data_IF_869244757043
#
_entry.id   IF_869244757043
#
_cell.length_a   1.000
_cell.length_b   1.000
_cell.length_c   1.000
_cell.angle_alpha   90.00
_cell.angle_beta   90.00
_cell.angle_gamma   90.00
#
_symmetry.space_group_name_H-M   'P 1'
#
loop_
_entity.id
_entity.type
_entity.pdbx_description
1 polymer ?
#
# COMPACT_ATOMS: atom_id res chain seq x y z
N UNK A 1 34.05 37.22 -9.54
CA UNK A 1 33.69 35.57 -10.00
C UNK A 1 32.77 35.35 -9.14
N UNK A 2 31.38 35.15 -9.39
CA UNK A 2 30.51 34.77 -8.83
C UNK A 2 30.40 33.30 -9.08
N UNK A 3 30.71 32.20 -8.52
CA UNK A 3 30.20 31.10 -8.63
C UNK A 3 28.88 30.12 -8.70
N UNK A 4 28.87 29.37 -9.24
CA UNK A 4 26.91 29.23 -9.83
C UNK A 4 26.78 28.25 -8.54
N UNK A 5 25.57 28.13 -7.63
CA UNK A 5 25.41 27.41 -6.90
C UNK A 5 23.83 27.02 -7.27
N UNK A 6 23.81 25.99 -8.67
CA UNK A 6 22.70 25.50 -8.84
C UNK A 6 22.82 24.03 -8.85
N UNK A 7 21.32 23.57 -8.22
CA UNK A 7 21.02 22.06 -8.03
C UNK A 7 21.72 21.43 -7.28
N UNK A 8 20.85 21.10 -5.80
CA UNK A 8 20.71 20.30 -4.66
C UNK A 8 19.77 19.57 -5.10
N UNK A 9 19.27 18.09 -5.47
CA UNK A 9 18.36 17.25 -5.77
C UNK A 9 17.79 17.21 -4.43
N UNK A 10 18.04 17.58 -3.35
CA UNK A 10 17.71 17.88 -1.75
C UNK A 10 16.48 18.25 -2.16
N UNK A 11 16.47 19.46 -2.36
CA UNK A 11 15.64 20.73 -2.35
C UNK A 11 14.26 20.28 -2.99
N UNK A 12 13.57 19.78 -4.00
CA UNK A 12 13.00 19.93 -4.58
C UNK A 12 11.65 18.74 -3.48
N UNK A 13 12.07 17.81 -3.14
CA UNK A 13 11.34 16.85 -2.12
C UNK A 13 10.59 17.59 -0.76
N UNK A 14 11.08 18.76 -0.76
CA UNK A 14 10.09 19.53 0.73
C UNK A 14 9.13 20.23 0.36
N UNK A 15 8.69 20.38 -1.30
CA UNK A 15 7.32 21.03 -1.30
C UNK A 15 6.43 20.43 -2.30
N UNK A 16 6.51 18.67 -1.86
CA UNK A 16 5.19 18.17 -2.35
C UNK A 16 4.31 18.41 -1.31
N UNK A 17 4.10 19.31 -1.60
CA UNK A 17 2.65 19.64 -0.27
C UNK A 17 1.79 18.99 -0.24
N UNK A 18 0.68 18.66 0.96
CA UNK A 18 -0.25 17.92 0.80
C UNK A 18 -1.53 18.75 -0.06
N UNK A 19 -1.34 19.56 -1.20
CA UNK A 19 -2.36 19.68 -1.74
C UNK A 19 -2.09 19.56 -3.29
N UNK A 20 -1.21 18.54 -3.52
CA UNK A 20 -0.67 17.62 -5.15
C UNK A 20 -0.96 16.22 -4.83
N UNK A 21 -1.59 15.95 -4.13
CA UNK A 21 -2.29 14.47 -3.90
C UNK A 21 -4.23 14.79 -4.08
N UNK A 22 -4.39 15.71 -4.54
CA UNK A 22 -6.08 16.07 -4.69
C UNK A 22 -6.22 15.63 -6.02
N UNK A 23 -7.00 14.52 -6.11
CA UNK A 23 -7.88 14.10 -7.32
C UNK A 23 -7.62 14.11 -8.73
N UNK A 24 -6.47 14.52 -8.68
CA UNK A 24 -6.36 14.42 -10.56
C UNK A 24 -4.87 13.28 -11.18
N UNK A 25 -4.55 12.19 -10.50
CA UNK A 25 -3.94 11.18 -11.14
C UNK A 25 -4.52 10.95 -12.13
N UNK A 26 -4.43 11.18 -13.35
CA UNK A 26 -4.96 10.73 -14.49
C UNK A 26 -4.42 9.13 -14.72
N UNK A 27 -3.98 8.70 -13.44
CA UNK A 27 -3.20 6.75 -14.16
C UNK A 27 -3.28 6.58 -12.69
N UNK A 28 -3.67 5.60 -12.41
CA UNK A 28 -3.71 5.36 -11.16
C UNK A 28 -2.06 4.68 -10.71
N UNK A 29 -1.83 4.54 -9.45
CA UNK A 29 -0.64 4.59 -8.70
C UNK A 29 -0.81 2.58 -9.01
N UNK A 30 0.22 2.14 -9.25
CA UNK A 30 0.71 0.58 -8.49
C UNK A 30 1.28 0.16 -7.49
N UNK A 31 0.62 -0.12 -6.62
CA UNK A 31 1.05 -0.76 -5.03
C UNK A 31 1.11 -2.38 -5.78
N UNK A 32 2.55 -3.02 -5.21
CA UNK A 32 2.87 -4.32 -4.80
C UNK A 32 3.52 -4.74 -3.97
N UNK A 33 2.81 -6.18 -3.02
CA UNK A 33 3.06 -6.25 -2.33
C UNK A 33 3.27 -8.03 -2.43
N UNK A 34 4.20 -8.67 -1.78
CA UNK A 34 4.87 -8.00 -0.58
C UNK A 34 6.37 -8.35 -1.32
N UNK A 35 7.28 -7.76 -1.02
CA UNK A 35 8.86 -7.76 -1.98
C UNK A 35 9.77 -8.85 -0.52
N UNK A 36 10.52 -9.66 -1.14
CA UNK A 36 10.85 -10.86 -0.28
C UNK A 36 12.78 -10.33 -0.25
N UNK A 37 12.91 -9.52 -1.57
CA UNK A 37 14.44 -9.61 -1.54
C UNK A 37 14.84 -8.21 -2.29
N UNK A 38 15.75 -7.12 -1.90
CA UNK A 38 16.25 -6.05 -2.66
C UNK A 38 15.89 -6.37 -4.24
N UNK A 39 16.31 -7.39 -5.02
CA UNK A 39 16.51 -7.60 -6.49
C UNK A 39 15.43 -7.62 -7.24
N UNK A 40 14.31 -8.50 -6.11
CA UNK A 40 12.72 -8.58 -6.42
C UNK A 40 12.29 -7.37 -6.58
N UNK A 41 12.76 -6.39 -5.23
CA UNK A 41 12.23 -5.06 -5.46
C UNK A 41 12.29 -4.07 -6.48
N UNK A 42 13.34 -4.04 -6.62
CA UNK A 42 14.25 -3.36 -8.45
C UNK A 42 13.69 -3.76 -8.95
N UNK A 43 13.60 -5.15 -9.51
CA UNK A 43 12.23 -5.74 -10.91
C UNK A 43 11.07 -5.23 -10.87
N UNK A 44 10.59 -5.18 -10.00
CA UNK A 44 9.37 -5.05 -9.49
C UNK A 44 9.25 -3.39 -9.93
N UNK A 45 9.79 -2.48 -9.57
CA UNK A 45 9.88 -1.24 -9.91
C UNK A 45 10.08 -1.28 -11.71
N UNK A 46 10.80 -1.53 -12.01
CA UNK A 46 11.15 -1.41 -13.39
C UNK A 46 10.02 -2.33 -14.26
N UNK A 47 9.30 -2.95 -13.78
CA UNK A 47 8.21 -3.53 -14.61
C UNK A 47 7.31 -2.32 -14.21
N UNK A 48 7.58 -1.46 -13.15
CA UNK A 48 6.12 -0.47 -13.43
C UNK A 48 5.65 -0.47 -12.03
N UNK A 49 5.90 -0.89 -10.64
CA UNK A 49 5.28 -0.57 -9.68
C UNK A 49 5.89 1.06 -9.15
N UNK A 50 5.07 1.55 -8.54
CA UNK A 50 5.34 2.71 -8.03
C UNK A 50 5.49 2.79 -6.28
N UNK A 51 4.65 1.99 -5.41
CA UNK A 51 5.05 1.41 -4.21
C UNK A 51 4.90 0.16 -4.41
N UNK A 52 6.19 -0.07 -3.33
CA UNK A 52 6.98 -1.23 -3.05
C UNK A 52 6.56 -1.60 -1.42
N UNK A 53 5.93 -2.39 -1.53
CA UNK A 53 5.77 -3.16 0.15
C UNK A 53 5.98 -4.61 0.68
N UNK A 54 6.21 -3.99 1.97
CA UNK A 54 6.98 -5.40 2.66
C UNK A 54 6.07 -5.87 3.79
N UNK A 55 6.33 -6.84 4.62
CA UNK A 55 5.71 -7.74 5.60
C UNK A 55 6.62 -7.81 6.55
N UNK A 56 7.08 -6.77 7.48
CA UNK A 56 7.89 -7.11 8.58
C UNK A 56 7.32 -8.01 9.40
N UNK A 57 7.31 -9.07 9.74
CA UNK A 57 6.66 -10.09 10.99
C UNK A 57 7.37 -11.21 11.17
N UNK A 58 6.93 -11.95 11.80
CA UNK A 58 7.67 -13.46 12.42
C UNK A 58 5.92 -14.30 12.48
N UNK A 59 5.05 -13.90 12.17
CA UNK A 59 4.09 -13.86 12.42
C UNK A 59 3.04 -15.44 11.72
N UNK A 60 3.95 -16.18 10.69
CA UNK A 60 3.40 -16.58 9.58
C UNK A 60 2.47 -16.33 8.44
N UNK A 61 3.23 -14.71 8.51
CA UNK A 61 2.35 -14.05 7.27
C UNK A 61 2.83 -14.15 5.62
N UNK A 62 1.85 -14.55 4.81
CA UNK A 62 2.20 -14.37 3.57
C UNK A 62 3.37 -13.33 2.76
N UNK A 63 4.71 -14.30 3.00
CA UNK A 63 5.86 -13.50 2.35
C UNK A 63 6.00 -12.77 3.69
N UNK A 64 6.25 -12.68 4.33
CA UNK A 64 6.45 -12.29 5.60
C UNK A 64 8.70 -12.08 5.11
N UNK A 65 9.24 -11.42 5.95
CA UNK A 65 10.57 -11.31 6.10
C UNK A 65 10.90 -10.30 7.55
N UNK A 66 12.28 -11.04 7.90
CA UNK A 66 12.63 -9.89 8.94
C UNK A 66 13.36 -8.80 8.68
N UNK A 67 12.91 -7.88 9.91
CA UNK A 67 12.89 -6.56 9.54
C UNK A 67 14.73 -6.05 8.79
N UNK A 68 16.15 -6.92 9.10
CA UNK A 68 16.93 -6.34 8.09
C UNK A 68 16.80 -6.46 6.67
N UNK A 69 16.08 -7.26 6.45
CA UNK A 69 15.47 -7.54 4.99
C UNK A 69 14.56 -6.69 4.70
N UNK A 70 13.83 -6.18 5.41
CA UNK A 70 13.01 -4.87 5.12
C UNK A 70 13.86 -3.66 5.25
N UNK A 71 14.76 -3.67 5.73
CA UNK A 71 16.02 -2.20 5.99
C UNK A 71 16.75 -2.47 4.57
N UNK A 72 17.31 -3.80 4.13
CA UNK A 72 18.08 -4.10 2.91
C UNK A 72 17.20 -3.57 1.43
N UNK A 73 16.07 -3.76 1.68
CA UNK A 73 15.39 -3.61 0.90
C UNK A 73 14.75 -2.01 0.78
N UNK A 74 14.39 -1.43 1.48
CA UNK A 74 13.89 0.21 1.74
C UNK A 74 15.30 0.96 1.34
N UNK A 75 16.67 0.35 1.67
CA UNK A 75 17.61 0.89 1.45
C UNK A 75 18.03 1.01 0.02
N UNK A 76 17.89 -0.33 -0.63
CA UNK A 76 18.11 -0.37 -1.98
C UNK A 76 16.83 0.35 -2.85
N UNK A 77 15.64 0.09 -2.97
CA UNK A 77 14.82 1.29 -3.07
C UNK A 77 14.83 2.67 -2.92
N UNK A 78 15.45 3.09 -2.13
CA UNK A 78 15.71 4.35 -1.89
C UNK A 78 14.67 5.40 -2.27
N UNK A 79 14.66 5.98 -3.42
CA UNK A 79 13.62 7.25 -3.97
C UNK A 79 13.18 6.72 -5.28
N UNK A 80 13.11 5.27 -5.30
CA UNK A 80 12.94 5.11 -6.63
C UNK A 80 11.48 4.50 -6.70
N UNK A 81 10.81 4.29 -5.79
CA UNK A 81 9.18 3.93 -5.41
C UNK A 81 9.27 4.38 -4.03
N UNK A 82 7.38 4.61 -3.41
CA UNK A 82 7.27 4.44 -2.07
C UNK A 82 7.61 3.23 -1.20
N UNK A 83 7.66 3.17 -0.31
CA UNK A 83 8.04 2.21 0.97
C UNK A 83 7.10 2.44 1.33
N UNK A 84 6.93 1.30 1.65
CA UNK A 84 5.22 0.47 2.41
C UNK A 84 5.71 -0.10 3.49
N UNK A 85 5.56 -0.33 4.68
CA UNK A 85 5.80 -1.47 5.93
C UNK A 85 4.34 -1.69 5.94
N UNK A 86 3.81 -2.88 6.10
CA UNK A 86 2.21 -3.42 6.40
C UNK A 86 2.49 -4.24 7.66
N UNK A 87 2.06 -3.82 8.62
CA UNK A 87 1.78 -4.81 10.03
C UNK A 87 0.02 -5.37 10.40
N UNK A 88 -0.13 -5.94 10.92
CA UNK A 88 -1.28 -6.53 11.40
C UNK A 88 -1.21 -6.56 13.02
N UNK A 89 0.05 -5.78 13.80
CA UNK A 89 0.03 -5.59 15.16
C UNK A 89 -1.04 -4.57 15.43
N UNK A 90 -1.60 -4.68 16.82
CA UNK A 90 -2.56 -3.78 17.64
C UNK A 90 -1.96 -3.04 18.65
N UNK A 91 -0.99 -3.07 19.24
CA UNK A 91 -0.28 -2.62 20.16
C UNK A 91 0.58 -1.52 19.57
N UNK A 92 -0.05 -0.23 20.04
CA UNK A 92 0.96 0.77 19.50
C UNK A 92 2.37 1.19 19.36
N UNK A 93 2.88 0.57 20.98
CA UNK A 93 4.23 0.62 21.16
C UNK A 93 5.04 -0.36 20.23
N UNK A 94 4.76 -1.59 20.12
CA UNK A 94 5.15 -2.53 18.93
C UNK A 94 5.07 -2.04 17.70
N UNK A 95 4.46 -1.42 17.45
CA UNK A 95 4.02 -0.67 15.76
C UNK A 95 5.35 0.24 15.69
N UNK A 96 5.28 0.95 16.69
CA UNK A 96 6.33 1.96 16.60
C UNK A 96 7.29 1.95 16.47
N UNK A 97 7.78 0.69 17.47
CA UNK A 97 9.02 0.06 17.92
C UNK A 97 9.70 -0.61 16.37
N UNK A 98 8.82 -1.38 15.71
CA UNK A 98 9.24 -1.70 14.82
C UNK A 98 9.25 -1.17 13.87
N UNK A 99 8.52 0.14 13.35
CA UNK A 99 8.68 1.47 12.36
C UNK A 99 9.76 1.94 12.73
N UNK A 100 10.28 2.24 13.58
CA UNK A 100 11.65 3.13 14.28
C UNK A 100 12.94 2.68 12.99
N UNK A 101 13.13 1.61 13.36
CA UNK A 101 14.46 1.26 12.27
C UNK A 101 14.20 1.28 10.87
N UNK A 102 13.00 1.23 10.06
CA UNK A 102 12.78 1.22 9.11
C UNK A 102 12.58 2.49 8.33
N UNK A 103 11.89 3.53 9.01
CA UNK A 103 11.61 4.66 8.34
C UNK A 103 10.94 4.61 7.36
N UNK A 104 9.67 3.86 6.88
CA UNK A 104 8.91 3.57 5.85
C UNK A 104 8.45 4.91 5.29
N UNK A 105 7.78 5.36 3.97
CA UNK A 105 6.96 6.46 3.73
C UNK A 105 5.88 6.44 3.86
N UNK A 106 5.22 5.19 4.02
CA UNK A 106 4.08 4.51 4.39
C UNK A 106 3.94 3.95 5.60
N UNK A 107 3.18 4.01 6.42
CA UNK A 107 2.66 2.35 7.56
C UNK A 107 1.48 2.11 7.02
N UNK A 108 1.24 0.76 6.61
CA UNK A 108 -0.27 0.50 6.33
C UNK A 108 -0.13 -0.74 7.50
N UNK A 109 -1.04 -0.09 8.09
CA UNK A 109 -2.04 -0.73 9.16
C UNK A 109 -3.25 -1.48 8.94
N UNK A 110 -3.38 -3.08 8.76
CA UNK A 110 -4.08 -3.70 8.45
C UNK A 110 -4.31 -4.63 9.78
N UNK A 111 -4.79 -4.00 10.50
CA UNK A 111 -5.21 -5.21 11.96
C UNK A 111 -6.50 -5.98 11.35
N UNK A 112 -6.83 -6.92 12.58
CA UNK A 112 -8.24 -7.81 12.80
C UNK A 112 -9.25 -6.71 12.03
N UNK A 113 -10.46 -6.82 11.58
CA UNK A 113 -11.64 -5.98 11.25
C UNK A 113 -12.11 -5.32 13.37
N UNK A 114 -11.79 -4.51 13.24
CA UNK A 114 -12.51 -3.72 14.68
C UNK A 114 -11.53 -3.71 15.99
N UNK A 115 -10.65 -3.83 15.24
CA UNK A 115 -9.67 -3.74 16.77
C UNK A 115 -8.60 -2.91 16.94
N UNK A 116 -8.76 -1.49 15.65
CA UNK A 116 -8.30 -0.19 15.59
C UNK A 116 -9.47 1.01 15.93
N UNK A 117 -9.28 2.43 16.45
CA UNK A 117 -10.36 2.88 16.33
C UNK A 117 -9.62 4.36 15.65
N UNK A 118 -10.35 5.00 15.80
CA UNK A 118 -9.51 6.70 15.20
C UNK A 118 -8.52 7.29 15.82
N UNK A 119 -9.07 6.73 17.51
CA UNK A 119 -8.23 7.57 18.18
C UNK A 119 -6.92 6.89 18.70
N UNK A 120 -6.89 5.46 18.49
CA UNK A 120 -5.49 5.06 18.72
C UNK A 120 -4.71 5.18 17.35
N UNK A 121 -5.00 5.95 15.96
CA UNK A 121 -4.29 6.18 15.21
C UNK A 121 -3.77 7.43 15.62
N UNK A 122 -4.60 8.11 15.99
CA UNK A 122 -4.02 9.53 16.36
C UNK A 122 -2.92 9.93 17.32
N UNK A 123 -3.20 8.34 18.31
CA UNK A 123 -2.08 7.96 19.63
C UNK A 123 -1.14 7.65 18.75
N UNK A 124 -0.99 6.58 18.01
CA UNK A 124 0.07 5.70 16.74
C UNK A 124 1.02 6.77 16.49
N UNK A 125 0.17 8.00 15.52
CA UNK A 125 1.15 9.47 14.66
C UNK A 125 1.74 10.15 15.73
N UNK A 126 1.57 10.26 17.05
CA UNK A 126 1.92 11.10 17.67
C UNK A 126 3.76 9.71 18.32
N UNK A 127 3.85 8.51 18.02
CA UNK A 127 5.05 7.65 18.66
C UNK A 127 5.72 7.14 17.32
N UNK A 128 5.41 7.97 15.90
CA UNK A 128 6.27 7.20 14.89
C UNK A 128 7.01 8.49 13.95
N UNK A 129 7.63 8.37 13.33
CA UNK A 129 8.16 9.61 12.59
C UNK A 129 6.95 10.05 12.12
N UNK A 130 7.52 11.52 12.12
CA UNK A 130 5.96 12.50 11.63
C UNK A 130 6.22 12.48 9.97
N UNK A 131 7.08 12.14 9.06
CA UNK A 131 6.88 12.52 7.87
C UNK A 131 6.59 10.83 7.33
N UNK A 132 6.49 9.80 7.79
CA UNK A 132 5.55 8.31 7.68
C UNK A 132 3.72 8.69 7.69
N UNK A 133 3.70 8.77 6.37
CA UNK A 133 2.10 8.42 6.00
C UNK A 133 1.20 7.17 6.76
N UNK A 134 0.36 7.69 7.21
CA UNK A 134 -0.54 6.42 7.45
C UNK A 134 -1.71 5.87 6.62
N UNK A 135 -1.42 4.53 6.25
CA UNK A 135 -2.91 3.68 4.99
C UNK A 135 -2.98 2.78 6.22
N UNK A 136 -4.88 3.02 6.45
CA UNK A 136 -5.71 2.20 6.77
C UNK A 136 -6.08 1.06 5.99
N UNK A 137 -6.19 -0.29 6.35
CA UNK A 137 -7.31 -1.22 5.75
C UNK A 137 -8.33 -1.56 6.24
N UNK A 138 -9.29 -1.68 5.11
CA UNK A 138 -10.94 -1.47 5.43
C UNK A 138 -11.25 -2.81 4.56
N UNK A 139 -11.99 -3.36 5.35
CA UNK A 139 -12.14 -4.72 4.73
C UNK A 139 -13.97 -4.35 3.90
N UNK A 140 -13.78 -4.48 2.32
CA UNK A 140 -15.03 -4.64 2.12
C UNK A 140 -16.18 -5.90 1.85
N UNK A 141 -16.40 -6.04 3.38
CA UNK A 141 -17.22 -6.64 2.94
C UNK A 141 -19.27 -6.67 2.65
N UNK A 142 -19.29 -5.89 3.39
CA UNK A 142 -20.74 -5.66 3.26
C UNK A 142 -20.38 -3.64 3.18
N UNK A 143 -21.65 -2.86 3.70
CA UNK A 143 -21.71 -1.53 3.71
C UNK A 143 -21.57 -0.63 4.51
N UNK A 144 -21.02 -1.37 5.68
CA UNK A 144 -20.45 -0.97 6.65
C UNK A 144 -18.78 -0.59 6.58
N UNK A 145 -18.70 -0.65 5.71
CA UNK A 145 -17.21 -0.31 4.83
C UNK A 145 -17.21 1.01 5.41
N UNK A 146 -18.28 1.63 4.20
CA UNK A 146 -18.33 2.81 4.03
C UNK A 146 -18.07 3.64 5.53
N UNK A 147 -19.34 3.46 6.32
CA UNK A 147 -19.21 3.85 7.45
C UNK A 147 -17.86 3.93 7.95
N UNK A 148 -17.04 3.30 8.40
CA UNK A 148 -15.50 2.67 8.50
C UNK A 148 -14.50 3.27 7.91
N UNK A 149 -14.42 3.54 6.78
CA UNK A 149 -14.08 4.21 5.92
C UNK A 149 -13.88 5.90 6.24
N UNK A 150 -15.08 6.41 6.37
CA UNK A 150 -15.31 7.80 6.86
C UNK A 150 -14.90 7.94 8.09
N UNK A 151 -15.25 7.20 9.12
CA UNK A 151 -14.79 7.25 10.46
C UNK A 151 -13.01 7.42 10.74
N UNK A 152 -12.29 6.46 9.56
CA UNK A 152 -10.95 6.95 9.23
C UNK A 152 -10.43 7.84 8.28
N UNK A 153 -10.97 8.43 7.88
CA UNK A 153 -10.42 9.51 6.66
C UNK A 153 -9.87 10.61 7.46
N UNK A 154 -10.45 10.91 8.59
CA UNK A 154 -10.22 12.67 9.05
C UNK A 154 -8.37 11.82 9.81
N UNK A 155 -8.01 10.95 10.07
CA UNK A 155 -7.13 10.96 10.99
C UNK A 155 -5.98 9.72 10.22
N UNK A 156 -5.94 9.05 8.74
CA UNK A 156 -4.75 8.68 8.02
C UNK A 156 -4.82 9.53 6.71
N UNK A 157 -3.43 9.36 6.37
CA UNK A 157 -3.39 9.69 4.59
C UNK A 157 -3.64 8.87 3.63
N UNK A 158 -4.17 7.67 3.58
CA UNK A 158 -4.66 6.74 2.76
C UNK A 158 -5.54 5.76 3.36
N UNK A 159 -6.58 5.24 2.53
CA UNK A 159 -7.49 4.27 2.52
C UNK A 159 -6.89 3.34 1.66
N UNK A 160 -6.58 2.18 1.95
CA UNK A 160 -6.84 0.92 1.16
C UNK A 160 -7.90 -0.34 1.47
N UNK A 161 -8.74 -0.43 0.58
CA UNK A 161 -10.20 -1.38 0.27
C UNK A 161 -9.49 -2.83 -0.31
N UNK A 162 -9.33 -3.80 0.93
CA UNK A 162 -9.16 -5.16 0.81
C UNK A 162 -10.51 -5.84 1.01
N UNK A 163 -10.02 -7.51 0.81
CA UNK A 163 -11.16 -8.29 0.83
C UNK A 163 -10.76 -9.06 2.38
N UNK A 164 -10.91 -9.14 3.45
CA UNK A 164 -10.85 -10.26 4.54
C UNK A 164 -11.38 -11.68 4.40
N UNK A 165 -10.44 -12.71 5.06
CA UNK A 165 -11.08 -13.85 5.29
C UNK A 165 -10.17 -14.31 6.75
N UNK A 166 -11.11 -15.06 6.65
CA UNK A 166 -11.25 -16.05 8.51
C UNK A 166 -10.19 -16.60 8.26
N UNK A 167 -8.99 -17.61 7.44
CA UNK A 167 -8.04 -17.91 7.63
C UNK A 167 -7.17 -17.19 7.22
N UNK A 168 -6.58 -16.02 7.17
CA UNK A 168 -5.88 -14.95 7.57
C UNK A 168 -5.68 -13.79 7.94
N UNK A 169 -4.47 -13.71 8.94
CA UNK A 169 -4.33 -12.92 10.08
C UNK A 169 -4.79 -11.57 9.54
N UNK A 170 -5.21 -10.38 9.83
CA UNK A 170 -5.47 -8.86 9.16
C UNK A 170 -6.41 -9.14 7.78
N UNK A 171 -6.38 -8.39 6.79
CA UNK A 171 -7.20 -7.54 6.28
C UNK A 171 -6.35 -7.93 4.77
N UNK A 172 -6.84 -9.02 3.67
CA UNK A 172 -6.18 -8.99 2.60
C UNK A 172 -5.69 -10.39 2.73
N UNK A 173 -4.65 -10.09 1.23
CA UNK A 173 -4.32 -11.88 0.89
C UNK A 173 -4.96 -12.46 0.67
N UNK A 174 -6.66 -12.63 0.54
CA UNK A 174 -7.27 -13.96 0.13
C UNK A 174 -7.13 -14.38 -1.51
N UNK A 175 -6.83 -13.38 -2.53
CA UNK A 175 -6.94 -13.53 -4.07
C UNK A 175 -8.39 -13.30 -4.29
N UNK A 176 -9.43 -13.12 -3.40
CA UNK A 176 -10.91 -12.69 -3.55
C UNK A 176 -11.04 -11.15 -4.58
N UNK A 177 -11.77 -11.15 -5.14
CA UNK A 177 -12.88 -9.53 -4.95
C UNK A 177 -13.95 -9.57 -4.24
N UNK A 178 -14.19 -8.11 -4.02
CA UNK A 178 -15.80 -8.01 -3.65
C UNK A 178 -16.62 -6.87 -4.57
N UNK A 179 -17.49 -6.58 -3.62
CA UNK A 179 -18.63 -5.46 -4.46
C UNK A 179 -17.69 -4.16 -4.94
N UNK A 180 -17.65 -4.14 -6.00
CA UNK A 180 -16.38 -2.49 -6.44
C UNK A 180 -17.88 -1.24 -6.36
N UNK A 181 -19.22 -1.69 -6.17
CA UNK A 181 -20.11 -0.66 -6.14
C UNK A 181 -19.95 0.38 -4.96
N UNK A 182 -19.55 -0.55 -3.93
CA UNK A 182 -19.38 0.04 -2.35
C UNK A 182 -17.64 0.37 -2.13
N UNK A 183 -16.87 -0.37 -3.12
CA UNK A 183 -15.56 0.89 -3.35
C UNK A 183 -15.67 2.10 -3.94
N UNK A 184 -16.91 2.00 -4.71
CA UNK A 184 -16.54 3.27 -5.54
C UNK A 184 -17.45 3.94 -5.07
N UNK A 185 -18.57 4.06 -3.77
CA UNK A 185 -19.28 4.31 -3.05
C UNK A 185 -17.78 5.37 -2.09
N UNK A 186 -17.41 4.40 -1.97
CA UNK A 186 -16.43 4.89 -1.05
C UNK A 186 -15.24 6.28 -1.33
N UNK A 187 -14.85 5.93 -2.98
CA UNK A 187 -13.84 6.82 -3.62
C UNK A 187 -14.77 8.25 -3.55
N UNK A 188 -16.23 8.28 -3.64
CA UNK A 188 -16.87 9.58 -3.69
C UNK A 188 -17.11 10.29 -3.11
N UNK A 189 -16.84 9.61 -1.50
CA UNK A 189 -17.61 10.18 -0.36
C UNK A 189 -16.58 10.28 0.50
N UNK A 190 -15.10 9.68 -0.11
CA UNK A 190 -14.10 10.30 1.15
C UNK A 190 -12.81 11.15 1.13
N UNK A 191 -12.57 12.29 1.24
CA UNK A 191 -11.55 13.19 0.58
C UNK A 191 -10.33 12.72 0.48
N UNK A 192 -9.55 11.64 1.33
CA UNK A 192 -8.44 11.68 0.97
C UNK A 192 -7.67 10.28 -0.15
N UNK A 193 -7.02 9.61 -0.71
CA UNK A 193 -6.69 9.04 -1.38
C UNK A 193 -7.16 7.55 -1.06
N UNK A 194 -7.43 6.60 -2.09
CA UNK A 194 -7.80 5.44 -1.76
C UNK A 194 -7.27 4.69 -2.83
N UNK A 195 -6.46 3.47 -2.43
CA UNK A 195 -6.10 2.26 -3.07
C UNK A 195 -7.17 1.08 -3.14
N UNK A 196 -7.12 0.53 -4.48
CA UNK A 196 -7.97 -0.64 -4.39
C UNK A 196 -7.28 -1.67 -4.28
N UNK A 197 -7.37 -2.88 -3.40
CA UNK A 197 -6.97 -4.12 -3.42
C UNK A 197 -8.24 -5.41 -3.87
N UNK A 198 -7.81 -6.18 -2.96
CA UNK A 198 -8.40 -7.66 -3.59
C UNK A 198 -8.47 -8.29 -4.56
N UNK A 199 -8.19 -8.95 -4.75
CA UNK A 199 -7.97 -10.20 -5.77
C UNK A 199 -7.70 -9.78 -6.84
N UNK A 200 -7.30 -8.35 -7.28
CA UNK A 200 -6.90 -7.37 -8.64
C UNK A 200 -5.30 -8.32 -9.18
N UNK A 201 -5.81 -8.80 -10.54
CA UNK A 201 -4.67 -9.33 -11.06
C UNK A 201 -4.97 -8.74 -12.77
N UNK A 202 -3.68 -8.98 -13.96
CA UNK A 202 -4.12 -8.24 -14.66
C UNK A 202 -5.20 -8.34 -15.76
N UNK A 203 -5.63 -9.81 -15.64
CA UNK A 203 -6.55 -9.68 -16.63
C UNK A 203 -8.64 -9.05 -16.07
N UNK A 204 -8.38 -8.36 -14.49
CA UNK A 204 -8.88 -7.76 -14.36
C UNK A 204 -9.19 -6.13 -13.52
N UNK A 205 -8.14 -5.67 -13.28
CA UNK A 205 -7.64 -4.29 -12.90
C UNK A 205 -8.34 -3.50 -13.76
N UNK A 206 -8.29 -3.32 -14.87
CA UNK A 206 -8.69 -2.59 -16.17
C UNK A 206 -9.65 -2.28 -16.17
N UNK A 207 -10.52 -3.40 -15.35
CA UNK A 207 -11.99 -3.17 -15.18
C UNK A 207 -12.64 -3.05 -13.93
N UNK A 208 -12.04 -2.93 -12.91
CA UNK A 208 -11.99 -2.58 -11.80
C UNK A 208 -11.42 -0.26 -11.98
N UNK A 209 -10.17 -0.13 -12.34
CA UNK A 209 -9.91 1.18 -12.22
C UNK A 209 -11.34 1.97 -12.93
N UNK A 210 -11.57 1.29 -14.52
CA UNK A 210 -13.05 1.69 -15.00
C UNK A 210 -14.25 1.74 -13.56
N UNK A 211 -14.39 0.67 -13.07
CA UNK A 211 -15.65 0.45 -11.83
C UNK A 211 -15.35 2.07 -11.12
N UNK A 212 -14.17 2.07 -10.39
CA UNK A 212 -14.29 2.19 -8.90
C UNK A 212 -13.34 3.56 -9.16
N UNK A 213 -12.50 4.18 -10.10
CA UNK A 213 -11.74 5.72 -10.39
C UNK A 213 -10.78 5.47 -8.64
N UNK A 214 -10.03 4.52 -8.12
CA UNK A 214 -9.13 4.39 -7.34
C UNK A 214 -7.81 5.55 -7.64
N UNK A 215 -7.24 6.16 -6.40
CA UNK A 215 -6.14 6.65 -6.75
C UNK A 215 -5.33 5.66 -7.27
N UNK A 216 -5.02 4.50 -6.69
CA UNK A 216 -4.37 3.42 -7.04
C UNK A 216 -4.95 2.24 -6.84
N UNK A 217 -4.27 0.89 -6.96
CA UNK A 217 -4.09 -0.33 -7.23
C UNK A 217 -3.20 -1.03 -6.61
N UNK A 218 -3.73 -2.06 -5.82
CA UNK A 218 -2.84 -2.92 -5.46
C UNK A 218 -2.83 -4.64 -5.96
N UNK A 219 -2.14 -5.79 -5.50
CA UNK A 219 -1.76 -6.47 -5.78
C UNK A 219 -0.64 -7.35 -5.54
N UNK A 220 -0.90 -8.31 -4.33
CA UNK A 220 -0.49 -9.44 -4.44
C UNK A 220 -0.20 -10.67 -4.79
N UNK A 221 -1.43 -11.56 -3.94
CA UNK A 221 -1.55 -12.89 -4.56
C UNK A 221 -1.32 -13.30 -6.18
N UNK A 222 -2.01 -12.39 -6.72
CA UNK A 222 -2.06 -12.81 -8.51
C UNK A 222 -0.92 -12.28 -9.27
N UNK A 223 -0.15 -11.59 -8.90
CA UNK A 223 1.24 -11.39 -9.33
C UNK A 223 2.58 -12.20 -8.60
N UNK A 224 2.07 -13.22 -7.90
CA UNK A 224 3.29 -13.96 -8.12
C UNK A 224 2.94 -15.26 -8.64
N UNK A 225 4.60 -15.90 -8.35
CA UNK A 225 4.69 -17.44 -9.10
C UNK A 225 4.72 -18.23 -8.30
N UNK A 226 4.15 -19.20 -7.65
CA UNK A 226 5.00 -20.25 -6.47
C UNK A 226 5.67 -20.94 -6.75
N UNK A 227 6.65 -21.51 -6.09
CA UNK A 227 7.18 -21.99 -6.29
C UNK A 227 7.18 -23.42 -5.21
N UNK A 228 6.54 -24.01 -4.56
CA UNK A 228 6.13 -24.82 -3.51
C UNK A 228 4.68 -24.29 -3.02
N UNK A 229 4.23 -25.03 -2.18
CA UNK A 229 3.03 -24.95 -1.35
C UNK A 229 3.34 -23.52 -0.32
N UNK A 230 3.12 -22.32 -0.10
CA UNK A 230 3.12 -21.21 0.26
C UNK A 230 3.86 -20.68 0.37
N UNK A 231 4.94 -20.67 -0.34
CA UNK A 231 6.76 -20.17 -1.36
C UNK A 231 6.77 -19.52 -2.49
N UNK A 232 6.43 -18.27 -2.42
CA UNK A 232 6.21 -17.65 -4.08
C UNK A 232 7.21 -16.99 -4.29
N UNK A 233 7.43 -16.01 -5.29
CA UNK A 233 8.10 -15.31 -5.98
C UNK A 233 7.47 -14.33 -6.74
N UNK A 234 7.80 -13.16 -6.85
CA UNK A 234 6.94 -12.06 -7.83
C UNK A 234 7.51 -12.43 -9.01
N UNK A 235 6.04 -12.54 -9.96
CA UNK A 235 6.27 -13.04 -11.50
C UNK A 235 6.14 -11.62 -12.10
N UNK A 236 7.66 -11.19 -12.40
CA UNK A 236 7.59 -9.86 -13.21
C UNK A 236 6.74 -9.17 -14.44
N UNK A 237 6.87 -10.50 -15.28
CA UNK A 237 5.96 -10.35 -16.47
C UNK A 237 4.22 -9.77 -15.80
N UNK A 238 3.50 -10.70 -15.14
CA UNK A 238 2.66 -10.61 -14.55
C UNK A 238 2.81 -9.00 -13.96
N UNK A 239 3.92 -8.54 -13.00
CA UNK A 239 3.80 -7.50 -12.55
C UNK A 239 3.71 -5.96 -13.70
N UNK A 240 3.93 -6.57 -14.66
CA UNK A 240 4.29 -5.46 -15.81
C UNK A 240 3.00 -5.68 -16.46
N UNK A 241 2.23 -6.92 -16.72
CA UNK A 241 1.19 -6.82 -17.18
C UNK A 241 -0.42 -5.92 -16.23
N UNK A 242 -0.04 -5.87 -15.47
CA UNK A 242 -1.21 -5.89 -14.40
C UNK A 242 -0.87 -4.03 -14.07
N UNK A 243 1.04 -3.53 -14.06
CA UNK A 243 1.01 -2.09 -14.56
C UNK A 243 0.45 -1.45 -15.58
N UNK A 244 0.36 -2.18 -16.78
CA UNK A 244 0.48 -1.58 -18.06
C UNK A 244 -1.05 -1.70 -18.51
N UNK A 245 -1.99 -2.85 -17.89
CA UNK A 245 -3.81 -2.77 -17.57
C UNK A 245 -4.18 -1.47 -16.92
N UNK A 246 -3.38 -1.78 -15.50
CA UNK A 246 -4.09 -0.19 -14.74
C UNK A 246 -4.39 1.08 -15.20
N UNK A 247 -2.72 0.87 -16.28
CA UNK A 247 -2.93 2.64 -16.67
C UNK A 247 -3.32 2.51 -18.35
N UNK A 248 -3.85 1.42 -18.84
CA UNK A 248 -4.65 1.80 -20.53
C UNK A 248 -5.95 1.72 -20.27
N UNK A 249 -6.35 2.59 -19.01
CA UNK A 249 -7.28 3.00 -18.80
C UNK A 249 -7.71 4.66 -18.89
N UNK A 250 -8.36 4.90 -19.91
CA UNK A 250 -8.77 6.39 -20.37
C UNK A 250 -9.40 7.58 -19.05
N UNK A 251 -8.81 8.07 -18.61
CA UNK A 251 -9.44 8.35 -17.62
C UNK A 251 -10.51 9.65 -17.91
#
# INVERSE_FOLDING_TARGET
>A
MAGDLQDRPCERRLMMTTAHFMHTAKVPIVQIYTMQTPTEALACIEAGADYIGVTPSARGLPGEIDINMAQAIFSTVWTRAVKVALTVETDLIQIADMMRPLIPDVLHLCPPTETFTPDQVRQLRALINPHTRIMHAVSVADHSAIDEALAFAPVVDFIILDTSTPTIAGIGASGKTHDWNISREIVQRVSIPVILAGGLSPENVAAAVQAVRPYGVDSLTHTNRYVSENVFVKDIDKVRAFAAAARAVDA
#
